data_IF_142845894549
#
_entry.id   IF_142845894549
#
_cell.length_a   1.000
_cell.length_b   1.000
_cell.length_c   1.000
_cell.angle_alpha   90.00
_cell.angle_beta   90.00
_cell.angle_gamma   90.00
#
_symmetry.space_group_name_H-M   'P 1'
#
loop_
_entity.id
_entity.type
_entity.pdbx_description
1 polymer ?
#
# COMPACT_ATOMS: atom_id res chain seq x y z
N UNK A 1 -5.60 -7.93 -14.42
CA UNK A 1 -4.51 -8.10 -15.44
C UNK A 1 -3.26 -7.15 -15.51
N UNK A 2 -2.69 -6.57 -14.63
CA UNK A 2 -1.86 -5.63 -14.61
C UNK A 2 -0.93 -4.83 -15.75
N UNK A 3 -1.21 -4.08 -16.23
CA UNK A 3 -0.39 -3.77 -17.64
C UNK A 3 0.45 -2.29 -17.12
N UNK A 4 1.92 -3.13 -17.37
CA UNK A 4 3.37 -2.45 -16.93
C UNK A 4 3.48 -1.58 -17.59
N UNK A 5 2.86 -0.99 -18.76
CA UNK A 5 2.66 -0.07 -19.63
C UNK A 5 2.42 1.29 -19.01
N UNK A 6 1.25 1.40 -18.23
CA UNK A 6 0.81 2.11 -17.36
C UNK A 6 1.45 2.44 -15.96
N UNK A 7 1.80 3.36 -15.19
CA UNK A 7 2.77 3.97 -13.84
C UNK A 7 1.55 2.86 -13.15
N UNK A 8 2.08 2.07 -12.06
CA UNK A 8 1.15 1.70 -11.36
C UNK A 8 1.31 2.61 -9.85
N UNK A 9 0.21 2.66 -9.27
CA UNK A 9 0.37 3.28 -7.97
C UNK A 9 1.07 2.48 -6.82
N UNK A 10 2.12 3.03 -6.17
CA UNK A 10 2.63 2.20 -5.04
C UNK A 10 1.80 1.84 -4.39
N UNK A 11 1.00 1.77 -3.71
CA UNK A 11 -0.21 1.32 -2.96
C UNK A 11 -0.98 0.17 -3.45
N UNK A 12 -1.13 0.52 -4.70
CA UNK A 12 -1.64 -0.48 -5.48
C UNK A 12 -1.28 -1.94 -5.85
N UNK A 13 0.21 -1.81 -6.08
CA UNK A 13 1.40 -2.15 -6.16
C UNK A 13 1.61 -3.37 -4.66
N UNK A 14 1.53 -2.53 -3.51
CA UNK A 14 1.41 -2.94 -1.98
C UNK A 14 0.86 -3.77 -2.56
N UNK A 15 -0.71 -3.92 -2.24
CA UNK A 15 -1.52 -4.54 -2.57
C UNK A 15 -1.81 -5.98 -3.24
N UNK A 16 -1.51 -5.70 -4.18
CA UNK A 16 -1.50 -6.44 -5.46
C UNK A 16 -0.81 -8.05 -5.05
N UNK A 17 0.97 -7.04 -4.77
CA UNK A 17 1.72 -8.22 -4.97
C UNK A 17 2.16 -8.58 -3.22
N UNK A 18 1.67 -7.94 -2.04
CA UNK A 18 2.12 -8.14 -1.10
C UNK A 18 1.04 -8.90 -0.32
N UNK A 19 -0.14 -7.65 0.11
CA UNK A 19 -1.49 -7.91 1.13
C UNK A 19 -1.92 -9.34 0.43
N UNK A 20 -2.47 -8.97 -0.75
CA UNK A 20 -3.38 -10.11 -1.04
C UNK A 20 -2.63 -11.70 -1.35
N UNK A 21 -1.43 -12.09 -1.72
CA UNK A 21 -0.86 -12.98 -1.90
C UNK A 21 -0.84 -13.91 -0.38
N UNK A 22 -0.25 -12.91 0.57
CA UNK A 22 -0.24 -13.67 1.96
C UNK A 22 -1.15 -12.97 3.39
N UNK A 23 -2.47 -13.01 2.58
CA UNK A 23 -3.54 -12.38 3.42
C UNK A 23 -3.43 -11.42 4.04
N UNK A 24 -2.88 -10.41 4.02
CA UNK A 24 -2.49 -9.80 5.42
C UNK A 24 -3.19 -8.81 5.50
N UNK A 25 -4.31 -8.62 6.35
CA UNK A 25 -5.29 -6.81 6.15
C UNK A 25 -4.64 -6.31 6.41
N UNK A 26 -5.25 -4.57 6.04
CA UNK A 26 -4.03 -3.32 5.92
C UNK A 26 -4.67 -2.92 7.78
N UNK A 27 -5.46 -3.26 8.60
CA UNK A 27 -5.23 -2.82 9.89
C UNK A 27 -3.85 -3.75 10.57
N UNK A 28 -3.60 -4.76 10.23
CA UNK A 28 -2.10 -5.16 10.86
C UNK A 28 -1.30 -4.74 9.93
N UNK A 29 -1.05 -4.51 8.96
CA UNK A 29 0.25 -3.70 8.23
C UNK A 29 -0.19 -2.74 8.51
N UNK A 30 -0.82 -1.69 8.90
CA UNK A 30 -0.57 -0.50 9.77
C UNK A 30 -0.19 -0.44 11.20
N UNK A 31 -0.32 -1.19 11.56
CA UNK A 31 0.04 -1.84 13.03
C UNK A 31 1.70 -2.29 13.03
N UNK A 32 2.00 -3.02 12.19
CA UNK A 32 3.42 -3.32 12.00
C UNK A 32 4.51 -1.99 11.32
N UNK A 33 3.60 -1.44 10.60
CA UNK A 33 4.34 -0.36 9.92
C UNK A 33 4.64 0.52 11.27
N UNK A 34 3.70 0.93 11.85
CA UNK A 34 3.67 2.06 13.16
C UNK A 34 3.25 3.47 12.18
N UNK A 35 2.02 3.05 11.44
CA UNK A 35 1.26 4.20 10.68
C UNK A 35 -0.38 4.17 11.35
N UNK A 36 -0.83 5.31 11.09
CA UNK A 36 -2.35 5.38 10.67
C UNK A 36 -3.17 4.85 10.07
N UNK A 37 -3.94 3.94 10.04
CA UNK A 37 -4.74 3.22 9.01
C UNK A 37 -5.66 3.72 7.82
N UNK A 38 -5.51 5.18 8.65
CA UNK A 38 -6.14 5.93 7.71
C UNK A 38 -4.75 6.89 6.48
N UNK A 39 -3.63 6.88 6.70
CA UNK A 39 -2.85 7.16 6.01
C UNK A 39 -2.30 5.91 4.96
N UNK A 40 -2.27 4.91 5.91
CA UNK A 40 -1.86 3.39 4.95
C UNK A 40 -3.22 3.08 4.02
N UNK A 41 -4.62 3.25 4.01
CA UNK A 41 -5.57 3.17 3.19
C UNK A 41 -5.55 3.98 1.98
N UNK A 42 -5.05 5.15 2.80
CA UNK A 42 -5.19 6.65 1.31
C UNK A 42 -3.76 6.17 0.24
N UNK A 43 -3.01 5.58 1.15
CA UNK A 43 -1.98 5.38 0.08
C UNK A 43 -1.91 4.00 -0.77
N UNK A 44 -3.01 2.81 -0.37
CA UNK A 44 -3.79 1.18 -1.02
C UNK A 44 -4.68 2.03 -1.89
N UNK A 45 -5.36 3.18 -1.53
CA UNK A 45 -6.32 3.28 -2.70
C UNK A 45 -6.29 4.52 -3.96
N UNK A 46 -4.98 4.59 -3.60
CA UNK A 46 -4.37 5.88 -4.44
C UNK A 46 -4.63 6.76 -4.45
N UNK A 47 -4.86 7.37 -3.11
CA UNK A 47 -5.53 8.85 -2.80
C UNK A 47 -4.34 9.59 -2.50
N UNK A 48 -2.84 9.18 -1.88
CA UNK A 48 -1.89 9.95 -1.75
C UNK A 48 -0.20 9.13 -1.88
N UNK A 49 0.48 9.91 -2.09
CA UNK A 49 1.71 9.15 -2.65
C UNK A 49 1.99 8.54 -1.88
N UNK A 50 3.62 7.92 -1.88
CA UNK A 50 4.85 7.00 -1.09
C UNK A 50 5.24 8.22 -0.21
N UNK A 51 5.17 8.91 1.21
CA UNK A 51 5.84 9.93 1.71
C UNK A 51 7.40 9.00 1.78
N UNK A 52 8.21 9.78 1.96
CA UNK A 52 9.51 9.73 2.59
C UNK A 52 9.74 8.56 3.41
N UNK A 53 9.09 9.21 4.89
CA UNK A 53 8.77 9.03 5.66
C UNK A 53 8.24 7.23 6.08
N UNK A 54 7.58 7.29 5.26
CA UNK A 54 6.29 6.10 5.23
C UNK A 54 7.59 4.47 4.86
N UNK A 55 8.72 5.16 3.70
CA UNK A 55 9.45 4.61 3.33
C UNK A 55 10.93 4.29 3.67
N UNK A 56 11.23 4.52 5.20
CA UNK A 56 12.74 4.68 5.57
C UNK A 56 12.23 3.54 6.55
#
# INVERSE_FOLDING_TARGET
MINLYDPVHPGEFIREMFMEPFEIPAAELADKLEVSQSALSRLLNGKTDLSYEMAL
#
